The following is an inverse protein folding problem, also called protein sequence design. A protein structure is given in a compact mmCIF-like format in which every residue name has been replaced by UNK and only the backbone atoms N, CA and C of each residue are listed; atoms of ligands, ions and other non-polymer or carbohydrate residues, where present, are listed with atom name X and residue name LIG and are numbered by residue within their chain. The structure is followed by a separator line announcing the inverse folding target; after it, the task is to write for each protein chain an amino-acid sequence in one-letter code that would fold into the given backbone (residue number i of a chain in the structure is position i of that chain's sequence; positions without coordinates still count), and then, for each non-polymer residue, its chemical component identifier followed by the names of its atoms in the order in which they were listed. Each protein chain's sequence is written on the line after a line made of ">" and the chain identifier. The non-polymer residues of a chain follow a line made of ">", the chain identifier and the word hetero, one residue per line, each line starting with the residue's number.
data_IF_946690771037
#
_entry.id   IF_946690771037
#
_cell.length_a   1.000
_cell.length_b   1.000
_cell.length_c   1.000
_cell.angle_alpha   90.00
_cell.angle_beta   90.00
_cell.angle_gamma   90.00
#
_symmetry.space_group_name_H-M   'P 1'
#
loop_
_entity.id
_entity.type
_entity.pdbx_description
1 polymer ?
#
# COMPACT_ATOMS: atom_id res chain seq x y z
N UNK A 1 -18.24 -0.75 13.19
CA UNK A 1 -17.06 -1.92 14.13
C UNK A 1 -15.73 -0.80 14.45
N UNK A 2 -15.14 -1.02 15.29
CA UNK A 2 -14.13 -0.41 15.59
C UNK A 2 -12.66 -0.62 14.75
N UNK A 3 -12.32 -0.22 13.90
CA UNK A 3 -11.17 0.02 13.04
C UNK A 3 -9.74 1.10 13.36
N UNK A 4 -10.00 1.61 14.55
CA UNK A 4 -9.22 2.98 14.59
C UNK A 4 -7.43 2.09 15.24
N UNK A 5 -7.68 0.88 15.31
CA UNK A 5 -6.29 0.21 15.30
C UNK A 5 -5.47 -0.16 14.12
N UNK A 6 -5.95 -0.07 13.06
CA UNK A 6 -5.53 -0.78 11.50
C UNK A 6 -5.49 0.46 11.17
N UNK A 7 -6.29 1.53 10.99
CA UNK A 7 -6.59 2.84 10.31
C UNK A 7 -5.19 3.55 11.26
N UNK A 8 -5.00 3.87 12.58
CA UNK A 8 -3.85 4.26 12.58
C UNK A 8 -2.36 3.60 12.65
N UNK A 9 -2.46 2.69 12.02
CA UNK A 9 -1.35 1.86 11.30
C UNK A 9 -1.13 2.16 9.86
N UNK A 10 -1.94 2.16 9.00
CA UNK A 10 -2.73 2.45 7.94
C UNK A 10 -2.17 4.31 7.40
N UNK A 11 -2.24 4.82 8.51
CA UNK A 11 -1.78 6.29 8.27
C UNK A 11 -0.24 6.32 8.82
N UNK A 12 0.20 5.74 9.85
CA UNK A 12 1.69 5.67 9.79
C UNK A 12 2.60 5.04 8.44
N UNK A 13 1.99 3.55 7.86
CA UNK A 13 2.40 3.51 6.57
C UNK A 13 2.44 4.87 5.46
N UNK A 14 1.16 5.60 5.24
CA UNK A 14 1.41 6.15 4.24
C UNK A 14 1.89 7.69 4.67
N UNK A 15 2.11 7.71 5.78
CA UNK A 15 3.54 8.93 6.23
C UNK A 15 4.71 8.35 5.54
N UNK A 16 4.90 7.12 5.78
CA UNK A 16 6.48 6.66 5.91
C UNK A 16 6.44 6.55 3.77
N UNK A 17 5.12 5.91 2.83
CA UNK A 17 5.65 6.29 1.83
C UNK A 17 5.67 7.46 1.55
N UNK A 18 4.94 8.44 1.42
CA UNK A 18 5.53 9.81 1.15
C UNK A 18 6.79 10.35 1.48
N UNK A 19 7.78 10.42 2.56
CA UNK A 19 8.89 10.63 3.00
C UNK A 19 10.16 9.98 1.75
N UNK A 20 9.53 9.06 1.06
CA UNK A 20 10.25 7.97 -0.13
C UNK A 20 10.27 9.03 -1.82
N UNK A 21 11.91 9.19 -1.36
CA UNK A 21 12.19 10.45 -2.76
C UNK A 21 12.74 9.56 -4.20
N UNK A 22 13.74 9.23 -3.81
CA UNK A 22 14.76 8.07 -4.89
C UNK A 22 14.45 6.76 -4.77
N UNK A 23 15.23 6.27 -6.05
CA UNK A 23 14.75 4.70 -5.57
C UNK A 23 16.52 4.56 -5.50
N UNK A 24 16.96 3.95 -4.21
CA UNK A 24 17.77 3.08 -3.64
C UNK A 24 17.68 1.99 -2.70
N UNK A 25 18.64 1.70 -2.64
CA UNK A 25 18.16 -0.15 -1.70
C UNK A 25 17.55 -0.21 -0.51
N UNK A 26 17.87 1.25 0.51
CA UNK A 26 17.31 1.49 1.55
C UNK A 26 15.48 1.36 1.09
N UNK A 27 15.36 3.05 0.45
CA UNK A 27 14.38 3.07 0.44
C UNK A 27 13.41 1.73 -0.42
N UNK A 28 14.15 0.89 -1.31
CA UNK A 28 13.35 -0.09 -2.21
C UNK A 28 12.76 -1.47 -0.86
N UNK A 29 13.69 -1.54 0.34
CA UNK A 29 13.65 -1.92 1.75
C UNK A 29 12.44 -1.44 2.14
N UNK A 30 12.44 -0.50 2.78
CA UNK A 30 11.15 0.57 2.83
C UNK A 30 9.85 0.47 2.72
N UNK A 31 10.05 0.44 1.31
CA UNK A 31 8.03 0.27 0.19
C UNK A 31 8.34 -1.18 0.42
N UNK A 32 9.26 -2.07 0.50
CA UNK A 32 8.26 -3.45 0.91
C UNK A 32 7.96 -4.08 2.16
N UNK A 33 8.78 -3.58 2.73
CA UNK A 33 7.89 -3.75 4.93
C UNK A 33 6.58 -2.90 4.71
N UNK A 34 6.72 -1.85 4.06
CA UNK A 34 5.35 -1.17 4.14
C UNK A 34 3.96 -1.85 3.04
N UNK A 35 4.48 -2.70 1.95
CA UNK A 35 3.32 -3.24 1.16
C UNK A 35 2.99 -4.51 2.26
N UNK A 36 3.85 -5.39 2.56
CA UNK A 36 3.69 -6.02 3.36
C UNK A 36 2.64 -5.74 5.01
N UNK A 37 3.24 -5.07 5.41
CA UNK A 37 2.37 -4.44 6.53
C UNK A 37 0.66 -3.90 6.08
N UNK A 38 0.69 -3.40 5.04
CA UNK A 38 -0.62 -3.07 4.57
C UNK A 38 -1.20 -4.20 4.05
N UNK A 39 -0.55 -5.00 3.02
CA UNK A 39 -1.57 -6.37 2.90
C UNK A 39 -1.74 -7.39 3.98
N UNK A 40 -0.98 -7.34 4.84
CA UNK A 40 -1.40 -7.88 6.26
C UNK A 40 -2.86 -7.22 6.90
N UNK A 41 -2.96 -5.79 6.77
CA UNK A 41 -3.65 -5.09 7.08
C UNK A 41 -5.04 -5.14 6.83
N UNK A 42 -4.60 -5.24 5.35
CA UNK A 42 -5.98 -5.23 4.54
C UNK A 42 -6.83 -6.52 4.47
N UNK A 43 -6.09 -7.42 4.95
CA UNK A 43 -6.82 -8.93 4.98
C UNK A 43 -7.32 -9.32 6.42
N UNK A 44 -6.84 -8.38 7.46
CA UNK A 44 -7.11 -8.32 8.83
C UNK A 44 -9.00 -7.60 8.60
N UNK A 45 -8.53 -6.06 7.77
CA UNK A 45 -10.22 -5.40 7.01
C UNK A 45 -10.97 -5.92 6.52
N UNK A 46 -10.65 -7.29 5.66
CA UNK A 46 -11.53 -7.73 5.24
C UNK A 46 -12.15 -9.19 5.83
N UNK A 47 -11.23 -9.60 6.84
CA UNK A 47 -11.99 -10.36 7.49
C UNK A 47 -13.18 -9.99 8.96
N UNK A 48 -12.74 -8.43 9.18
CA UNK A 48 -13.63 -8.22 10.05
C UNK A 48 -15.05 -7.23 9.04
N UNK A 49 -14.73 -6.94 8.20
CA UNK A 49 -15.83 -6.16 7.24
C UNK A 49 -15.89 -6.62 5.64
N UNK A 50 -15.72 -7.52 4.74
CA UNK A 50 -15.99 -8.51 3.87
C UNK A 50 -16.81 -7.17 2.78
N UNK A 51 -17.82 -6.94 3.48
CA UNK A 51 -18.51 -5.55 2.19
C UNK A 51 -17.84 -4.66 2.06
N UNK A 52 -17.32 -3.96 2.88
CA UNK A 52 -16.73 -2.38 3.12
C UNK A 52 -15.10 -2.89 2.32
N UNK A 53 -14.54 -4.18 2.15
CA UNK A 53 -13.18 -4.36 2.00
C UNK A 53 -12.47 -5.51 0.91
N UNK A 54 -13.35 -5.99 0.53
CA UNK A 54 -13.71 -6.72 -0.50
C UNK A 54 -12.88 -6.27 -1.67
N UNK A 55 -13.30 -5.08 -2.39
CA UNK A 55 -12.46 -4.29 -3.31
C UNK A 55 -11.60 -4.30 -3.25
N UNK A 56 -10.54 -3.48 -1.83
CA UNK A 56 -9.36 -2.91 -1.73
C UNK A 56 -8.93 -4.53 -1.55
N UNK A 57 -8.82 -5.88 -1.16
CA UNK A 57 -8.78 -7.44 -1.44
C UNK A 57 -8.10 -7.87 -2.56
N UNK A 58 -9.10 -7.86 -3.15
CA UNK A 58 -9.07 -8.47 -4.61
C UNK A 58 -8.74 -7.14 -5.71
N UNK A 59 -9.18 -5.78 -5.70
CA UNK A 59 -8.36 -5.39 -7.00
C UNK A 59 -6.63 -4.38 -6.67
N UNK A 60 -7.55 -3.89 -5.32
CA UNK A 60 -6.58 -2.70 -5.06
C UNK A 60 -5.01 -3.64 -4.91
N UNK A 61 -5.04 -4.67 -3.87
CA UNK A 61 -3.59 -5.17 -3.36
C UNK A 61 -2.82 -6.03 -4.59
N UNK A 62 -3.60 -6.44 -5.51
CA UNK A 62 -2.81 -6.83 -7.17
C UNK A 62 -2.74 -6.04 -7.61
N UNK A 63 -3.08 -4.29 -7.71
CA UNK A 63 -2.23 -3.77 -8.71
C UNK A 63 -1.22 -3.05 -8.16
N UNK A 64 -1.05 -3.51 -6.55
CA UNK A 64 -0.05 -2.21 -6.08
C UNK A 64 1.11 -3.87 -6.21
N UNK A 65 0.88 -4.81 -6.32
CA UNK A 65 1.54 -5.93 -6.88
C UNK A 65 2.21 -6.49 -8.05
N UNK A 66 1.51 -5.59 -8.77
CA UNK A 66 1.71 -5.49 -10.27
C UNK A 66 2.84 -4.35 -10.31
N UNK A 67 2.72 -3.41 -9.56
CA UNK A 67 3.43 -1.91 -9.75
C UNK A 67 5.08 -2.88 -9.12
N UNK A 68 4.68 -3.65 -8.34
CA UNK A 68 5.91 -3.95 -7.26
C UNK A 68 6.64 -4.48 -8.35
N UNK A 69 6.19 -5.35 -8.94
CA UNK A 69 6.87 -6.47 -10.03
C UNK A 69 7.39 -5.72 -11.44
N UNK A 70 6.75 -5.36 -11.83
CA UNK A 70 7.06 -3.43 -12.83
C UNK A 70 8.41 -3.30 -12.65
N UNK A 71 8.95 -3.22 -11.20
CA UNK A 71 9.76 -2.81 -10.63
C UNK A 71 11.21 -3.42 -10.44
N UNK A 72 10.80 -4.75 -10.24
CA UNK A 72 11.30 -5.53 -10.22
C UNK A 72 12.06 -6.20 -11.12
N UNK A 73 11.11 -6.16 -12.42
CA UNK A 73 11.72 -6.48 -13.79
C UNK A 73 12.38 -5.58 -14.52
N UNK A 74 11.93 -4.04 -14.38
CA UNK A 74 12.83 -3.10 -14.73
C UNK A 74 14.42 -3.11 -15.08
N UNK A 75 14.19 -2.23 -16.63
CA UNK A 75 16.14 -1.78 -16.88
C UNK A 75 16.36 -0.75 -15.80
N UNK A 76 17.85 -0.54 -15.79
CA UNK A 76 18.65 0.59 -14.62
C UNK A 76 17.84 1.35 -14.72
N UNK A 77 17.45 1.97 -16.23
CA UNK A 77 17.25 3.37 -16.85
C UNK A 77 15.85 3.65 -16.19
N UNK A 78 15.01 2.96 -15.89
CA UNK A 78 13.21 2.95 -15.76
C UNK A 78 13.53 2.76 -14.21
N UNK A 79 14.64 2.46 -13.60
CA UNK A 79 14.02 1.97 -12.16
C UNK A 79 13.31 3.18 -11.32
N UNK A 80 14.03 4.41 -11.69
CA UNK A 80 13.76 5.33 -11.01
C UNK A 80 11.72 5.58 -10.85
N UNK A 81 11.50 5.77 -11.95
CA UNK A 81 10.19 5.75 -13.07
C UNK A 81 9.47 4.94 -12.68
N UNK A 82 9.81 3.28 -12.56
CA UNK A 82 8.83 2.58 -11.80
C UNK A 82 8.57 2.55 -10.11
N UNK A 83 9.83 3.07 -9.44
CA UNK A 83 9.74 3.03 -8.12
C UNK A 83 8.58 4.06 -7.67
N UNK A 84 8.65 5.20 -8.79
CA UNK A 84 7.58 6.25 -8.16
C UNK A 84 6.09 5.84 -8.58
N UNK A 85 5.80 4.92 -10.16
CA UNK A 85 4.57 4.35 -10.11
C UNK A 85 4.48 3.35 -9.00
N UNK A 86 5.21 2.80 -8.43
CA UNK A 86 4.45 1.50 -7.17
C UNK A 86 5.26 2.22 -6.07
N UNK A 87 5.30 3.39 -5.62
CA UNK A 87 4.65 4.62 -4.68
C UNK A 87 3.73 5.03 -4.75
N UNK A 88 3.19 5.89 -5.99
CA UNK A 88 2.08 6.62 -5.87
C UNK A 88 1.18 5.32 -5.99
N UNK A 89 1.11 4.13 -6.41
CA UNK A 89 -0.20 3.00 -6.78
C UNK A 89 -0.03 2.72 -4.85
N UNK A 90 0.93 2.36 -4.25
CA UNK A 90 0.87 2.02 -2.91
C UNK A 90 0.31 3.37 -1.86
N UNK A 91 0.79 4.96 -2.18
CA UNK A 91 0.26 6.16 -1.10
C UNK A 91 -1.74 6.04 -1.87
N UNK A 92 -2.03 5.69 -3.12
CA UNK A 92 -2.79 5.98 -3.53
C UNK A 92 -4.04 4.88 -2.81
N UNK A 93 -3.43 3.80 -2.52
CA UNK A 93 -4.58 2.50 -1.98
C UNK A 93 -4.26 2.55 -0.54
N UNK A 94 -3.53 3.08 0.17
CA UNK A 94 -2.87 3.43 1.47
C UNK A 94 -4.33 4.47 1.87
N UNK A 95 -4.06 5.68 1.16
CA UNK A 95 -5.55 6.52 1.21
C UNK A 95 -6.80 6.12 1.36
N UNK A 96 -6.89 5.39 0.30
CA UNK A 96 -8.27 4.66 -0.20
C UNK A 96 -8.66 3.47 0.99
N UNK A 97 -8.06 3.04 1.54
CA UNK A 97 -8.09 2.15 2.60
C UNK A 97 -8.57 2.67 4.01
N UNK A 98 -7.84 3.75 4.06
CA UNK A 98 -7.70 5.07 5.54
C UNK A 98 -9.19 5.62 5.24
N UNK A 99 -9.75 6.10 3.95
CA UNK A 99 -11.13 6.87 4.04
C UNK A 99 -11.89 5.33 4.10
N UNK A 100 -11.99 4.26 3.83
CA UNK A 100 -12.92 3.19 3.63
C UNK A 100 -13.02 2.72 5.57
N UNK A 101 -11.89 3.21 6.37
CA UNK A 101 -11.72 2.79 7.79
C UNK A 101 -12.68 4.11 8.49
N UNK A 102 -13.11 5.00 8.16
CA UNK A 102 -13.70 5.68 8.31
C UNK A 102 -15.33 5.94 8.12
N UNK A 103 -15.91 5.31 6.79
CA UNK A 103 -16.78 5.28 6.25
C UNK A 103 -17.57 4.06 6.75
N UNK A 104 -16.71 2.94 6.73
CA UNK A 104 -17.63 1.74 7.84
C UNK A 104 -17.33 1.65 8.96
N UNK A 105 -17.54 2.75 9.71
CA UNK A 105 -17.36 2.86 11.12
C UNK A 105 -19.21 2.60 11.69
#
# INVERSE_FOLDING_TARGET
>A
MGFAKERGKLEKLSTKVQGLTNYDEKSLAVITDIYEQYSHTIRILKNKNPEAFNEAYQQQLPQVKLAKNALKVSEEAERQDKFDSYKQVLSTTLQSAIALTHEAQ
#
